data_IF_670462264586
#
_entry.id   IF_670462264586
#
_cell.length_a   1.000
_cell.length_b   1.000
_cell.length_c   1.000
_cell.angle_alpha   90.00
_cell.angle_beta   90.00
_cell.angle_gamma   90.00
#
_symmetry.space_group_name_H-M   'P 1'
#
loop_
_entity.id
_entity.type
_entity.pdbx_description
1 polymer ?
#
# COMPACT_ATOMS: atom_id res chain seq x y z
N UNK A 1 22.19 8.33 27.98
CA UNK A 1 21.87 8.61 26.87
C UNK A 1 22.39 7.60 25.86
N UNK A 2 21.86 7.22 25.14
CA UNK A 2 21.86 6.82 23.78
C UNK A 2 21.22 7.91 22.50
N UNK A 3 21.86 8.29 21.50
CA UNK A 3 21.62 8.91 20.14
C UNK A 3 21.95 7.89 19.17
N UNK A 4 21.09 7.80 18.86
CA UNK A 4 21.70 6.68 17.22
C UNK A 4 21.88 7.48 16.40
N UNK A 5 23.12 6.85 15.88
CA UNK A 5 23.83 7.74 14.43
C UNK A 5 23.35 7.99 13.05
N UNK A 6 22.69 6.88 13.04
CA UNK A 6 21.33 6.63 11.75
C UNK A 6 20.63 5.75 12.01
N UNK A 7 19.24 5.95 11.51
CA UNK A 7 18.16 4.65 11.37
C UNK A 7 17.57 4.80 10.08
N UNK A 8 17.53 3.28 9.56
CA UNK A 8 16.89 2.95 8.61
C UNK A 8 15.50 2.65 8.24
N UNK A 9 14.79 3.31 7.85
CA UNK A 9 13.51 2.64 7.78
C UNK A 9 13.19 2.28 6.39
N UNK A 10 13.06 0.79 5.93
CA UNK A 10 12.57 -0.54 4.88
C UNK A 10 11.29 -0.46 4.93
N UNK A 11 10.84 0.01 4.01
CA UNK A 11 9.09 -0.26 3.09
C UNK A 11 9.08 -1.24 2.58
N UNK A 12 8.83 -2.40 2.54
CA UNK A 12 8.66 -3.68 1.07
C UNK A 12 7.44 -3.59 1.14
N UNK A 13 6.90 -3.51 -0.02
CA UNK A 13 5.33 -3.60 -0.28
C UNK A 13 4.95 -5.06 -1.02
N UNK A 14 5.06 -6.17 -0.78
CA UNK A 14 4.58 -7.27 -1.52
C UNK A 14 3.34 -6.97 -1.61
N UNK A 15 3.47 -7.94 -3.31
CA UNK A 15 1.97 -7.57 -4.10
C UNK A 15 1.56 -9.02 -4.56
N UNK A 16 0.39 -8.97 -4.38
CA UNK A 16 -0.10 -10.37 -4.35
C UNK A 16 -1.32 -10.39 -5.93
N UNK A 17 -1.16 -10.43 -7.03
CA UNK A 17 -2.40 -10.58 -7.68
C UNK A 17 -3.09 -12.01 -8.16
N UNK A 18 -4.60 -12.24 -7.81
CA UNK A 18 -5.12 -13.10 -7.69
C UNK A 18 -5.81 -13.00 -9.26
N UNK A 19 -5.54 -13.49 -9.88
CA UNK A 19 -6.24 -13.81 -11.60
C UNK A 19 -7.19 -15.23 -10.94
N UNK A 20 -8.23 -14.98 -11.37
CA UNK A 20 -9.12 -16.07 -12.04
C UNK A 20 -8.38 -17.37 -12.62
N UNK A 21 -9.20 -18.38 -12.83
CA UNK A 21 -8.87 -19.48 -14.02
C UNK A 21 -9.44 -18.91 -15.17
N UNK A 22 -10.03 -18.85 -14.97
CA UNK A 22 -10.80 -18.48 -16.39
C UNK A 22 -10.16 -16.89 -17.19
N UNK A 23 -9.32 -16.40 -16.56
CA UNK A 23 -8.73 -15.10 -16.92
C UNK A 23 -7.09 -15.83 -17.41
N UNK A 24 -7.26 -16.92 -17.17
CA UNK A 24 -5.48 -17.27 -17.64
C UNK A 24 -4.96 -17.27 -19.08
N UNK A 25 -3.58 -17.88 -19.77
CA UNK A 25 -3.91 -17.62 -20.60
C UNK A 25 -3.62 -16.07 -21.73
N UNK A 26 -3.75 -16.49 -22.92
CA UNK A 26 -3.71 -15.33 -23.58
C UNK A 26 -4.74 -14.80 -24.51
N UNK A 27 -5.85 -14.87 -23.49
CA UNK A 27 -7.06 -14.48 -23.86
C UNK A 27 -7.32 -13.00 -23.54
N UNK A 28 -8.26 -12.39 -24.39
CA UNK A 28 -8.92 -10.60 -24.56
C UNK A 28 -9.10 -10.22 -22.83
N UNK A 29 -9.65 -11.46 -22.17
CA UNK A 29 -10.12 -11.46 -21.16
C UNK A 29 -9.08 -11.39 -19.99
N UNK A 30 -7.63 -12.36 -19.99
CA UNK A 30 -6.33 -11.89 -19.33
C UNK A 30 -6.12 -11.35 -19.57
N UNK A 31 -5.93 -10.68 -20.45
CA UNK A 31 -5.48 -9.24 -20.77
C UNK A 31 -5.76 -8.06 -20.29
N UNK A 32 -7.36 -7.66 -20.75
CA UNK A 32 -7.96 -7.24 -19.72
C UNK A 32 -7.87 -7.14 -18.33
N UNK A 33 -7.91 -8.04 -17.52
CA UNK A 33 -7.54 -8.26 -16.48
C UNK A 33 -6.31 -7.91 -15.96
N UNK A 34 -5.85 -8.19 -16.66
CA UNK A 34 -3.57 -7.83 -15.94
C UNK A 34 -3.87 -6.00 -15.84
N UNK A 35 -4.18 -5.52 -17.07
CA UNK A 35 -4.37 -4.34 -17.20
C UNK A 35 -5.02 -3.59 -16.20
N UNK A 36 -6.13 -4.04 -15.99
CA UNK A 36 -6.66 -3.48 -14.74
C UNK A 36 -6.20 -4.17 -13.32
N UNK A 37 -5.65 -4.91 -13.47
CA UNK A 37 -4.50 -5.18 -11.51
C UNK A 37 -3.40 -4.32 -11.84
N UNK A 38 -2.85 -3.95 -13.21
CA UNK A 38 -1.95 -3.33 -13.09
C UNK A 38 -2.15 -1.88 -12.52
N UNK A 39 -2.77 -1.22 -12.74
CA UNK A 39 -3.97 0.26 -12.41
C UNK A 39 -3.80 0.43 -10.87
N UNK A 40 -4.17 -1.12 -10.04
CA UNK A 40 -4.14 -0.73 -9.09
C UNK A 40 -2.76 -1.16 -8.19
N UNK A 41 -2.04 -1.43 -9.08
CA UNK A 41 -0.62 -1.79 -8.56
C UNK A 41 0.34 -0.30 -9.09
N UNK A 42 -0.59 0.41 -9.78
CA UNK A 42 0.12 1.86 -9.71
C UNK A 42 -0.80 2.78 -8.59
N UNK A 43 -1.31 2.54 -8.46
CA UNK A 43 -2.20 3.22 -7.03
C UNK A 43 -1.39 2.85 -6.28
N UNK A 44 -1.41 1.89 -5.50
CA UNK A 44 -0.74 1.67 -4.50
C UNK A 44 0.88 2.10 -4.58
N UNK A 45 1.35 2.42 -5.22
CA UNK A 45 2.97 3.03 -5.47
C UNK A 45 2.90 4.30 -5.33
N UNK A 46 2.31 4.77 -6.32
CA UNK A 46 1.67 6.40 -5.92
C UNK A 46 1.00 6.56 -4.36
N UNK A 47 0.42 5.56 -3.53
CA UNK A 47 -0.09 5.97 -2.03
C UNK A 47 1.65 5.99 -1.67
N UNK A 48 2.17 5.07 -1.80
CA UNK A 48 3.62 4.82 -1.02
C UNK A 48 4.36 6.55 -0.86
N UNK A 49 4.36 6.64 -2.26
CA UNK A 49 4.86 7.78 -2.45
C UNK A 49 4.94 8.92 -2.24
N UNK A 50 3.51 9.16 -2.00
CA UNK A 50 2.62 10.07 -1.34
C UNK A 50 2.67 10.86 0.13
N UNK A 51 2.91 9.49 0.70
CA UNK A 51 3.18 9.63 2.27
C UNK A 51 4.74 9.11 2.43
N UNK A 52 5.72 8.86 1.82
CA UNK A 52 6.84 9.26 2.03
C UNK A 52 7.63 10.55 2.76
N UNK A 53 7.37 11.33 2.66
CA UNK A 53 7.43 12.70 2.74
C UNK A 53 7.37 12.57 4.78
N UNK A 54 6.20 11.63 5.06
CA UNK A 54 5.28 12.17 6.22
C UNK A 54 5.85 11.13 6.71
N UNK A 55 6.55 9.66 6.10
CA UNK A 55 7.31 8.43 6.90
C UNK A 55 8.64 8.88 7.41
N UNK A 56 9.53 9.98 6.71
CA UNK A 56 10.57 10.69 6.73
C UNK A 56 10.42 11.68 8.14
N UNK A 57 9.47 12.11 8.49
CA UNK A 57 9.29 13.05 9.31
C UNK A 57 8.84 12.57 10.56
N UNK A 58 7.69 11.66 10.41
CA UNK A 58 7.96 10.55 11.87
C UNK A 58 8.76 10.00 11.94
N UNK A 59 9.76 9.42 10.97
CA UNK A 59 11.14 8.71 12.03
C UNK A 59 11.76 10.11 12.58
N UNK A 60 12.30 10.97 11.90
CA UNK A 60 13.13 11.86 12.44
C UNK A 60 12.36 12.61 13.72
N UNK A 61 10.81 12.63 14.06
CA UNK A 61 10.40 13.29 15.29
C UNK A 61 11.09 12.43 16.68
N UNK A 62 10.30 11.17 15.97
CA UNK A 62 10.21 9.86 16.99
C UNK A 62 11.75 9.85 17.50
N UNK A 63 12.80 9.82 16.45
CA UNK A 63 14.36 9.44 16.79
C UNK A 63 14.73 10.70 17.72
N UNK A 64 14.58 12.02 17.65
CA UNK A 64 14.40 13.35 18.45
C UNK A 64 13.46 13.37 19.89
N UNK A 65 12.31 12.82 19.91
CA UNK A 65 11.90 12.32 20.95
C UNK A 65 12.72 11.31 21.87
N UNK A 66 12.91 10.56 21.43
CA UNK A 66 13.41 9.25 21.65
C UNK A 66 14.95 9.88 22.53
N UNK A 67 15.51 10.35 22.00
CA UNK A 67 16.81 11.20 22.34
C UNK A 67 16.91 11.77 23.51
N UNK A 68 15.91 12.37 23.88
CA UNK A 68 15.51 13.37 25.51
C UNK A 68 15.05 12.18 26.37
N UNK A 69 14.94 10.89 26.15
CA UNK A 69 13.98 10.12 26.86
C UNK A 69 15.45 9.55 28.11
N UNK A 70 15.27 9.67 29.53
CA UNK A 70 16.26 8.87 30.27
C UNK A 70 15.90 7.57 30.31
N UNK A 71 17.16 6.62 29.92
CA UNK A 71 16.75 5.42 29.92
C UNK A 71 17.98 4.76 30.97
N UNK A 72 17.17 3.43 31.67
CA UNK A 72 18.00 3.32 32.81
C UNK A 72 18.92 1.73 32.02
N UNK A 73 19.18 1.51 31.04
CA UNK A 73 20.24 1.11 30.22
C UNK A 73 19.93 1.91 28.50
N UNK A 74 21.09 1.28 28.37
CA UNK A 74 20.79 0.34 26.57
C UNK A 74 19.76 0.23 25.93
N UNK A 75 18.88 -1.10 26.56
CA UNK A 75 17.73 -1.83 26.16
C UNK A 75 16.99 -1.51 26.20
N UNK A 76 17.00 -0.33 27.40
CA UNK A 76 15.83 0.24 27.67
C UNK A 76 15.35 1.72 26.84
N UNK A 77 16.53 2.34 26.32
CA UNK A 77 16.30 3.71 25.58
C UNK A 77 16.05 2.26 24.06
N UNK A 78 16.88 1.75 23.78
CA UNK A 78 16.58 1.20 22.08
C UNK A 78 14.81 0.69 22.28
N UNK A 79 14.63 0.35 23.43
CA UNK A 79 12.92 -0.21 23.46
C UNK A 79 12.20 0.99 23.14
N UNK A 80 12.57 1.89 24.00
CA UNK A 80 11.28 3.36 23.89
C UNK A 80 11.76 3.75 22.21
N UNK A 81 12.65 3.89 21.81
CA UNK A 81 13.16 4.57 20.03
C UNK A 81 12.28 3.66 19.52
N UNK A 82 12.49 2.12 19.62
CA UNK A 82 11.82 0.92 18.56
C UNK A 82 10.40 1.58 18.94
N UNK A 83 9.46 1.60 19.86
CA UNK A 83 8.11 2.08 19.77
C UNK A 83 7.88 3.28 19.49
N UNK A 84 8.26 4.27 19.58
CA UNK A 84 8.07 5.46 19.09
C UNK A 84 8.14 5.74 17.92
N UNK A 85 9.23 5.05 16.91
CA UNK A 85 9.31 5.03 15.48
C UNK A 85 8.43 3.67 14.84
N UNK A 86 7.78 2.71 15.56
CA UNK A 86 6.74 1.76 15.21
C UNK A 86 5.52 2.48 15.31
N UNK A 87 4.94 3.71 16.47
CA UNK A 87 4.22 4.12 16.53
C UNK A 87 3.66 5.36 15.65
N UNK A 88 4.88 6.13 15.27
CA UNK A 88 4.51 6.94 14.34
C UNK A 88 4.63 6.50 12.55
N UNK A 89 4.95 4.87 12.28
CA UNK A 89 5.25 4.89 11.18
C UNK A 89 4.27 4.21 11.42
N UNK A 90 3.16 3.52 11.96
CA UNK A 90 1.90 3.16 11.78
C UNK A 90 1.25 3.96 11.53
N UNK A 91 0.89 5.20 12.50
CA UNK A 91 -0.02 5.98 12.07
C UNK A 91 -0.16 6.83 10.51
N UNK A 92 1.42 6.88 9.77
CA UNK A 92 1.39 7.41 8.27
C UNK A 92 0.97 5.96 7.61
N UNK A 93 1.48 4.54 7.95
CA UNK A 93 0.56 3.68 7.45
C UNK A 93 -1.15 3.43 7.09
N UNK A 94 -2.07 4.03 8.27
CA UNK A 94 -3.09 4.14 8.61
C UNK A 94 -3.90 5.63 7.47
N UNK A 95 -3.00 6.77 7.71
CA UNK A 95 -3.01 7.69 6.08
C UNK A 95 -2.62 6.94 5.20
N UNK A 96 -1.66 6.63 4.46
CA UNK A 96 -1.44 5.75 3.37
C UNK A 96 -2.90 4.99 3.20
N UNK A 97 -3.54 3.90 3.67
CA UNK A 97 -4.40 3.37 3.86
C UNK A 97 -5.81 3.96 2.99
N UNK A 98 -5.71 5.45 3.71
CA UNK A 98 -6.87 6.01 3.47
C UNK A 98 -6.39 6.55 1.87
N UNK A 99 -4.99 7.19 1.32
CA UNK A 99 -4.86 7.19 0.23
C UNK A 99 -5.31 6.25 -0.97
N UNK A 100 -4.63 5.26 -0.50
CA UNK A 100 -4.98 4.05 -1.18
C UNK A 100 -6.01 3.85 -1.67
N UNK A 101 -7.20 4.33 -0.90
CA UNK A 101 -8.96 3.80 -1.21
C UNK A 101 -9.37 4.52 -1.88
N UNK A 102 -9.06 5.76 -2.25
CA UNK A 102 -9.36 7.12 -3.10
C UNK A 102 -8.64 6.39 -4.25
N UNK A 103 -7.56 6.60 -4.20
CA UNK A 103 -6.68 5.92 -5.42
C UNK A 103 -7.65 4.45 -6.20
N UNK A 104 -7.92 3.54 -5.73
CA UNK A 104 -8.51 2.17 -5.81
C UNK A 104 -10.08 2.91 -6.03
N UNK A 105 -10.66 3.96 -5.93
CA UNK A 105 -12.60 4.10 -5.86
C UNK A 105 -11.91 4.81 -7.77
N UNK A 106 -10.78 5.35 -8.02
CA UNK A 106 -10.83 5.96 -9.55
C UNK A 106 -10.72 4.74 -10.28
N UNK A 107 -9.38 3.80 -9.95
CA UNK A 107 -9.57 2.78 -10.96
C UNK A 107 -10.40 1.94 -11.19
N UNK A 108 -11.64 1.98 -9.85
CA UNK A 108 -12.79 1.28 -10.11
C UNK A 108 -13.97 2.27 -10.38
N UNK A 109 -13.53 2.75 -11.46
CA UNK A 109 -14.51 3.90 -11.36
C UNK A 109 -16.02 3.30 -12.31
N UNK A 110 -17.23 3.86 -12.26
CA UNK A 110 -17.79 3.30 -13.67
C UNK A 110 -17.77 3.39 -14.71
N UNK A 111 -16.83 4.10 -14.99
CA UNK A 111 -16.86 4.31 -16.86
C UNK A 111 -15.32 2.66 -17.06
N UNK A 112 -14.55 2.78 -15.93
CA UNK A 112 -13.78 1.60 -16.00
C UNK A 112 -14.25 0.54 -15.92
N UNK A 113 -15.35 -0.01 -15.07
CA UNK A 113 -15.99 -0.98 -15.12
C UNK A 113 -17.40 -1.14 -16.16
N UNK A 114 -17.65 -0.10 -16.84
CA UNK A 114 -18.29 -0.02 -18.02
C UNK A 114 -17.67 -0.49 -19.23
N UNK A 115 -16.09 -0.13 -19.31
CA UNK A 115 -15.29 -0.61 -20.42
C UNK A 115 -15.28 -1.69 -20.13
N UNK A 116 -14.23 -2.46 -19.17
CA UNK A 116 -14.74 -3.84 -18.75
C UNK A 116 -15.76 -4.71 -19.04
N UNK A 117 -16.96 -4.34 -19.02
CA UNK A 117 -18.37 -5.23 -19.77
C UNK A 117 -18.15 -5.26 -20.76
N UNK A 118 -17.46 -4.26 -21.81
CA UNK A 118 -18.08 -4.01 -23.26
C UNK A 118 -16.71 -4.57 -23.58
N UNK A 119 -16.13 -4.44 -23.32
CA UNK A 119 -14.45 -4.79 -23.99
C UNK A 119 -14.52 -6.79 -23.94
N UNK A 120 -13.94 -7.65 -25.01
CA UNK A 120 -13.85 -8.84 -25.19
C UNK A 120 -14.65 -9.35 -25.89
N UNK A 121 -15.91 -8.19 -26.55
CA UNK A 121 -17.23 -9.03 -26.84
C UNK A 121 -18.03 -9.17 -26.01
N UNK A 122 -18.16 -8.50 -24.80
CA UNK A 122 -19.07 -8.42 -23.53
C UNK A 122 -19.26 -9.81 -23.01
N UNK A 123 -17.72 -10.77 -22.98
CA UNK A 123 -17.59 -11.95 -22.43
C UNK A 123 -17.24 -11.95 -20.68
N UNK A 124 -16.83 -10.32 -20.33
CA UNK A 124 -16.85 -10.23 -19.06
C UNK A 124 -18.13 -10.27 -18.53
N UNK A 125 -19.11 -9.96 -19.16
CA UNK A 125 -20.73 -9.84 -18.47
C UNK A 125 -21.06 -11.32 -17.79
N UNK A 126 -20.42 -12.23 -18.27
CA UNK A 126 -20.71 -13.57 -17.66
C UNK A 126 -20.04 -14.15 -16.47
N UNK A 127 -18.52 -13.40 -16.29
CA UNK A 127 -18.10 -13.94 -15.76
C UNK A 127 -17.88 -13.18 -14.47
N UNK A 128 -18.60 -11.99 -14.20
CA UNK A 128 -19.12 -10.82 -13.04
C UNK A 128 -20.57 -11.26 -12.85
N UNK A 129 -21.44 -12.30 -13.12
CA UNK A 129 -22.20 -12.33 -12.44
C UNK A 129 -22.35 -14.10 -11.52
N UNK A 130 -20.84 -14.74 -12.02
CA UNK A 130 -20.37 -15.55 -10.95
C UNK A 130 -19.35 -15.67 -9.96
N UNK A 131 -18.77 -14.36 -10.05
CA UNK A 131 -17.86 -14.08 -8.95
C UNK A 131 -18.38 -13.30 -7.79
N UNK A 132 -19.83 -12.85 -8.03
CA UNK A 132 -20.32 -12.20 -7.02
C UNK A 132 -21.36 -12.76 -6.39
N UNK A 133 -21.91 -14.20 -6.69
CA UNK A 133 -22.70 -14.99 -5.85
C UNK A 133 -22.30 -16.15 -5.21
#
# INVERSE_FOLDING_TARGET
>A
CVTPKYVTLKLVLERIVYIPREFTGASCLATLARDHEAKHADAEAKALDAVRPALETAVREAVHRAATVPGSSRASALATLTAEIQSGVNHVLDDMATVRKQLDAKVDSPDEIARLKTECGGAARAISRRAFN
#
